data_IF_416895109717
#
_entry.id   IF_416895109717
#
_cell.length_a   1.000
_cell.length_b   1.000
_cell.length_c   1.000
_cell.angle_alpha   90.00
_cell.angle_beta   90.00
_cell.angle_gamma   90.00
#
_symmetry.space_group_name_H-M   'P 1'
#
loop_
_entity.id
_entity.type
_entity.pdbx_description
1 polymer ?
#
# COMPACT_ATOMS: atom_id res chain seq x y z
N UNK A 1 -18.41 5.68 -4.71
CA UNK A 1 -17.21 6.55 -5.32
C UNK A 1 -15.81 6.00 -6.05
N UNK A 2 -15.21 5.49 -5.39
CA UNK A 2 -13.63 4.58 -6.04
C UNK A 2 -14.26 3.91 -7.51
N UNK A 3 -15.23 2.82 -7.63
CA UNK A 3 -15.87 2.21 -8.33
C UNK A 3 -15.84 2.80 -9.86
N UNK A 4 -16.89 4.27 -9.21
CA UNK A 4 -17.46 4.92 -10.52
C UNK A 4 -16.44 5.26 -11.35
N UNK A 5 -15.04 6.12 -10.65
CA UNK A 5 -14.39 6.73 -11.24
C UNK A 5 -13.19 5.75 -11.87
N UNK A 6 -13.03 5.06 -11.40
CA UNK A 6 -12.25 3.77 -12.02
C UNK A 6 -12.78 3.18 -13.50
N UNK A 7 -13.83 2.48 -13.36
CA UNK A 7 -14.80 2.10 -14.38
C UNK A 7 -15.24 3.78 -15.60
N UNK A 8 -14.74 5.21 -15.30
CA UNK A 8 -14.97 6.21 -16.05
C UNK A 8 -13.70 6.31 -16.51
N UNK A 9 -12.48 6.47 -16.10
CA UNK A 9 -11.12 6.98 -16.33
C UNK A 9 -10.45 5.89 -16.88
N UNK A 10 -10.09 4.38 -16.50
CA UNK A 10 -9.36 3.47 -16.62
C UNK A 10 -9.29 3.54 -17.87
N UNK A 11 -10.14 3.64 -19.23
CA UNK A 11 -9.70 3.23 -20.54
C UNK A 11 -9.25 4.29 -20.93
N UNK A 12 -9.47 5.46 -20.38
CA UNK A 12 -8.97 6.81 -20.69
C UNK A 12 -7.56 6.93 -20.48
N UNK A 13 -7.21 6.48 -19.75
CA UNK A 13 -5.75 6.16 -18.68
C UNK A 13 -5.18 5.00 -19.97
N UNK A 14 -5.41 3.92 -20.01
CA UNK A 14 -5.29 2.90 -20.61
C UNK A 14 -4.66 3.51 -22.13
N UNK A 15 -5.60 4.02 -22.97
CA UNK A 15 -5.59 4.25 -24.25
C UNK A 15 -4.29 5.51 -24.68
N UNK A 16 -3.87 6.49 -23.08
CA UNK A 16 -2.93 7.53 -23.09
C UNK A 16 -1.79 6.96 -23.06
N UNK A 17 -1.61 5.91 -21.60
CA UNK A 17 -0.04 5.81 -21.37
C UNK A 17 -0.10 4.48 -21.43
N UNK A 18 -0.38 3.36 -22.36
CA UNK A 18 -0.65 2.28 -22.45
C UNK A 18 -0.99 1.07 -21.22
N UNK A 19 -1.03 0.10 -21.41
CA UNK A 19 -1.39 -0.79 -20.41
C UNK A 19 -0.36 -1.24 -19.88
N UNK A 20 1.17 -1.23 -20.05
CA UNK A 20 2.30 -1.92 -19.45
C UNK A 20 2.75 -0.67 -18.42
N UNK A 21 2.46 0.44 -18.97
CA UNK A 21 2.61 1.62 -17.70
C UNK A 21 1.66 1.94 -16.79
N UNK A 22 0.35 1.38 -16.85
CA UNK A 22 -0.24 1.30 -16.01
C UNK A 22 -0.39 0.52 -14.89
N UNK A 23 0.04 -0.78 -15.24
CA UNK A 23 0.46 -1.61 -14.38
C UNK A 23 1.91 -0.95 -13.73
N UNK A 24 2.64 -1.10 -14.50
CA UNK A 24 4.15 -0.02 -13.54
C UNK A 24 3.63 0.44 -12.62
N UNK A 25 2.43 1.47 -13.06
CA UNK A 25 2.42 2.37 -11.66
C UNK A 25 1.72 1.35 -10.42
N UNK A 26 0.94 0.54 -10.72
CA UNK A 26 0.22 -0.12 -9.66
C UNK A 26 1.51 -1.15 -9.05
N UNK A 27 1.78 -1.62 -9.83
CA UNK A 27 3.10 -2.35 -8.90
C UNK A 27 4.02 -1.13 -8.05
N UNK A 28 4.29 -0.06 -8.32
CA UNK A 28 5.04 0.38 -7.88
C UNK A 28 4.19 1.26 -6.53
N UNK A 29 2.90 2.01 -6.23
CA UNK A 29 2.39 1.75 -5.43
C UNK A 29 2.05 0.40 -4.21
N UNK A 30 2.29 -0.59 -4.85
CA UNK A 30 2.32 -2.16 -4.14
C UNK A 30 3.52 -1.99 -3.12
N UNK A 31 4.67 -1.92 -3.89
CA UNK A 31 6.15 -1.66 -3.29
C UNK A 31 6.31 -0.68 -2.48
N UNK A 32 5.66 0.52 -2.45
CA UNK A 32 5.60 1.69 -1.44
C UNK A 32 4.67 1.20 -0.60
N UNK A 33 3.69 0.32 -0.60
CA UNK A 33 2.62 -0.05 0.89
C UNK A 33 3.65 -1.21 1.80
N UNK A 34 4.57 -2.07 0.55
CA UNK A 34 5.20 -2.59 0.94
C UNK A 34 6.31 -2.40 1.94
N UNK A 35 7.09 -1.43 1.69
CA UNK A 35 8.13 -0.32 2.20
C UNK A 35 7.84 0.19 3.44
N UNK A 36 6.45 0.91 3.34
CA UNK A 36 6.16 1.79 4.41
C UNK A 36 5.45 0.42 5.26
N UNK A 37 4.71 -0.78 5.11
CA UNK A 37 3.97 -1.81 6.03
C UNK A 37 5.49 -1.97 6.89
N UNK A 38 6.23 -2.55 6.47
CA UNK A 38 7.51 -3.24 6.86
C UNK A 38 8.64 -2.03 7.83
N UNK A 39 8.33 -0.55 7.60
CA UNK A 39 9.07 0.06 8.34
C UNK A 39 8.19 0.65 9.54
N UNK A 40 6.94 0.36 9.19
CA UNK A 40 6.21 1.64 10.12
C UNK A 40 4.57 0.76 11.02
N UNK A 41 5.16 -0.29 10.30
CA UNK A 41 3.85 -1.52 10.81
C UNK A 41 4.62 -2.59 11.66
N UNK A 42 4.30 -2.09 12.95
CA UNK A 42 5.03 -3.54 13.80
C UNK A 42 3.92 -4.47 13.55
N UNK A 43 4.86 -5.98 13.08
CA UNK A 43 4.23 -6.81 13.22
C UNK A 43 3.99 -7.18 13.83
N UNK A 44 2.38 -7.60 14.32
CA UNK A 44 1.27 -7.61 15.62
C UNK A 44 1.25 -9.54 14.91
N UNK A 45 1.37 -10.52 14.13
CA UNK A 45 1.77 -11.61 13.85
C UNK A 45 2.70 -12.36 14.60
N UNK A 46 2.17 -13.19 15.78
CA UNK A 46 2.97 -13.89 16.71
C UNK A 46 4.15 -13.05 17.80
N UNK A 47 3.53 -12.34 17.85
CA UNK A 47 4.33 -11.43 18.95
C UNK A 47 3.28 -11.17 20.53
N UNK A 48 3.50 -11.77 21.34
CA UNK A 48 2.73 -11.12 22.93
C UNK A 48 2.49 -9.66 22.99
N UNK A 49 1.03 -9.43 23.37
CA UNK A 49 0.77 -7.95 23.84
C UNK A 49 1.68 -7.31 24.44
N UNK A 50 2.43 -8.05 25.47
CA UNK A 50 3.64 -7.30 26.12
C UNK A 50 4.50 -7.00 24.92
N UNK A 51 5.38 -7.61 24.50
CA UNK A 51 6.71 -6.95 23.52
C UNK A 51 6.03 -5.79 22.21
N UNK A 52 4.40 -6.11 21.97
CA UNK A 52 3.86 -4.66 21.20
C UNK A 52 3.64 -3.45 22.16
N UNK A 53 3.72 -3.61 23.28
CA UNK A 53 3.31 -2.37 24.71
C UNK A 53 5.21 -1.82 24.82
N UNK A 54 5.76 -2.44 24.75
CA UNK A 54 7.30 -2.67 24.87
C UNK A 54 7.95 -1.60 23.86
N UNK A 55 7.02 -2.12 22.51
CA UNK A 55 7.78 -1.21 21.30
C UNK A 55 7.14 -0.15 21.27
N UNK A 56 5.89 -0.11 21.30
CA UNK A 56 4.89 1.26 21.62
C UNK A 56 5.38 2.22 22.82
N UNK A 57 5.81 1.83 23.50
CA UNK A 57 6.52 2.64 25.22
C UNK A 57 8.07 2.96 24.31
N UNK A 58 8.64 2.67 23.88
CA UNK A 58 9.84 2.85 23.22
C UNK A 58 10.12 3.73 22.35
N UNK A 59 8.62 3.91 21.75
CA UNK A 59 8.78 4.88 20.26
C UNK A 59 7.83 6.27 20.40
N UNK A 60 8.10 6.26 21.95
CA UNK A 60 6.86 8.33 22.53
C UNK A 60 8.40 8.37 23.50
#
# INVERSE_FOLDING_TARGET
>A
VSNFVIGLYFLNVVNKYGISNVYLGFSVVCFLAVIYVAGNVVETKGRSLEEIELALRSSA
#
